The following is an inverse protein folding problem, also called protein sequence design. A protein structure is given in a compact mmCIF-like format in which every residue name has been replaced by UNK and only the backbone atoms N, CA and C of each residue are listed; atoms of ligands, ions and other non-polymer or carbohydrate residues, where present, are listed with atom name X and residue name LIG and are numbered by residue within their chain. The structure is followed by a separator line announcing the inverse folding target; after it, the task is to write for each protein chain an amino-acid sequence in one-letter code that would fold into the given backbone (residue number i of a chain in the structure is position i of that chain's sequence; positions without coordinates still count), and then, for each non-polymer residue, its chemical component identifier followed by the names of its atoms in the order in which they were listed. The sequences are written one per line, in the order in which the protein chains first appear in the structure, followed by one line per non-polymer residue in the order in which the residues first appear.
data_IF_480039307944
#
_entry.id   IF_480039307944
#
_cell.length_a   1.000
_cell.length_b   1.000
_cell.length_c   1.000
_cell.angle_alpha   90.00
_cell.angle_beta   90.00
_cell.angle_gamma   90.00
#
_symmetry.space_group_name_H-M   'P 1'
#
loop_
_entity.id
_entity.type
_entity.pdbx_description
1 polymer ?
#
# COMPACT_ATOMS: atom_id res chain seq x y z
N UNK A 1 13.81 -18.55 -19.47
CA UNK A 1 13.59 -17.82 -18.42
C UNK A 1 13.04 -17.02 -18.85
N UNK A 2 11.87 -16.85 -18.54
CA UNK A 2 11.57 -15.42 -18.56
C UNK A 2 11.53 -14.75 -17.14
N UNK A 3 11.83 -12.92 -17.65
CA UNK A 3 12.90 -12.74 -16.01
C UNK A 3 12.10 -11.06 -16.28
N UNK A 4 11.76 -10.34 -15.21
CA UNK A 4 11.03 -8.91 -14.90
C UNK A 4 11.77 -8.66 -14.07
N UNK A 5 11.84 -6.99 -13.86
CA UNK A 5 12.31 -6.18 -13.05
C UNK A 5 11.54 -4.90 -12.96
N UNK A 6 11.27 -5.12 -11.33
CA UNK A 6 10.86 -4.16 -10.75
C UNK A 6 11.24 -3.56 -9.79
N UNK A 7 11.30 -1.58 -10.15
CA UNK A 7 11.56 -0.49 -9.67
C UNK A 7 10.62 0.66 -9.10
N UNK A 8 10.89 0.78 -7.66
CA UNK A 8 9.65 1.88 -7.48
C UNK A 8 10.50 3.22 -6.26
N UNK A 9 10.80 3.90 -6.25
CA UNK A 9 10.93 5.13 -5.55
C UNK A 9 10.31 4.75 -4.59
N UNK A 10 10.78 5.28 -3.09
CA UNK A 10 10.39 5.33 -2.14
C UNK A 10 10.83 6.40 -1.19
N UNK A 11 10.33 7.07 -0.54
CA UNK A 11 10.41 8.42 0.16
C UNK A 11 9.59 8.40 1.83
N UNK A 12 10.27 9.17 2.73
CA UNK A 12 9.29 9.28 4.06
C UNK A 12 10.00 10.92 4.39
N UNK A 13 8.73 11.76 4.79
CA UNK A 13 8.84 12.62 5.08
C UNK A 13 7.82 13.34 6.59
N UNK A 14 8.55 13.66 7.22
CA UNK A 14 7.80 13.40 9.29
C UNK A 14 8.31 14.96 9.09
N UNK A 15 7.10 15.60 9.83
CA UNK A 15 7.15 16.98 10.66
C UNK A 15 6.69 16.81 12.36
N UNK A 16 7.45 16.79 13.43
CA UNK A 16 7.45 16.97 14.70
C UNK A 16 7.12 18.23 15.50
N UNK A 17 6.42 17.88 16.08
CA UNK A 17 6.20 19.54 16.42
C UNK A 17 6.11 18.94 18.31
N UNK A 18 6.79 19.54 19.42
CA UNK A 18 6.51 19.37 20.26
C UNK A 18 5.82 20.73 21.50
N UNK A 19 4.50 20.45 21.37
CA UNK A 19 3.55 21.09 22.01
C UNK A 19 4.07 21.66 23.37
N UNK A 20 3.80 21.01 24.16
CA UNK A 20 4.16 21.26 25.52
C UNK A 20 5.50 20.31 25.93
N UNK A 21 5.65 20.25 27.50
CA UNK A 21 6.71 19.17 28.25
C UNK A 21 6.36 17.78 27.81
N UNK A 22 5.22 17.61 27.80
CA UNK A 22 4.78 16.11 28.13
C UNK A 22 4.07 15.84 26.46
N UNK A 23 3.59 16.91 25.79
CA UNK A 23 2.55 16.46 24.45
C UNK A 23 3.22 16.61 23.20
N UNK A 24 4.04 15.73 22.50
CA UNK A 24 4.12 16.07 20.78
C UNK A 24 3.00 15.93 19.91
N UNK A 25 3.04 16.53 18.75
CA UNK A 25 2.51 16.10 17.56
C UNK A 25 3.00 16.05 16.12
N UNK A 26 3.00 14.83 15.69
CA UNK A 26 3.54 14.78 14.32
C UNK A 26 2.43 15.15 13.09
N UNK A 27 2.68 15.25 11.82
CA UNK A 27 2.55 14.79 10.66
C UNK A 27 3.83 14.00 9.60
N UNK A 28 2.79 13.02 8.55
CA UNK A 28 4.27 12.15 7.83
C UNK A 28 2.99 11.93 6.87
N UNK A 29 4.02 11.74 5.76
CA UNK A 29 3.64 11.32 4.37
C UNK A 29 4.71 10.57 3.71
N UNK A 30 4.50 9.44 3.29
CA UNK A 30 5.25 7.84 3.40
C UNK A 30 4.77 7.06 1.81
N UNK A 31 5.59 7.21 1.04
CA UNK A 31 5.47 6.48 -0.41
C UNK A 31 6.19 5.00 0.40
N UNK A 32 5.76 3.89 -0.06
CA UNK A 32 5.98 2.54 0.00
C UNK A 32 5.34 1.82 -1.51
N UNK A 33 5.76 0.82 -1.54
CA UNK A 33 5.23 -0.40 -2.89
C UNK A 33 5.78 -1.79 -2.35
N UNK A 34 4.53 -2.50 -2.80
CA UNK A 34 4.55 -3.90 -2.49
C UNK A 34 5.05 -4.22 -4.23
N UNK A 35 6.82 -5.12 -4.41
CA UNK A 35 7.02 -5.44 -5.58
C UNK A 35 5.99 -5.84 -6.32
N UNK A 36 6.17 -6.50 -7.86
CA UNK A 36 5.87 -7.00 -8.87
C UNK A 36 5.77 -8.27 -8.51
N UNK A 37 5.42 -9.21 -9.61
CA UNK A 37 6.15 -10.53 -9.51
C UNK A 37 5.11 -11.43 -10.89
N UNK A 38 5.07 -12.72 -10.19
CA UNK A 38 4.89 -13.52 -11.78
C UNK A 38 3.46 -14.26 -10.47
N UNK A 39 2.40 -14.65 -11.51
CA UNK A 39 1.09 -15.06 -10.79
C UNK A 39 1.16 -16.58 -10.55
N UNK A 40 1.05 -17.07 -9.25
CA UNK A 40 1.39 -18.62 -8.80
C UNK A 40 1.15 -19.47 -9.53
N UNK A 41 -0.29 -19.85 -9.90
CA UNK A 41 -0.96 -20.74 -11.23
C UNK A 41 -0.96 -19.94 -12.53
N UNK A 42 -0.74 -20.16 -14.09
CA UNK A 42 -1.00 -19.60 -15.01
C UNK A 42 -2.10 -21.05 -15.30
N UNK A 43 -3.42 -20.48 -15.36
CA UNK A 43 -4.18 -21.53 -15.40
C UNK A 43 -4.74 -21.44 -17.20
N UNK A 44 -4.06 -20.73 -18.01
CA UNK A 44 -4.21 -21.05 -19.78
C UNK A 44 -3.43 -21.16 -20.16
N UNK A 45 -1.78 -21.66 -19.61
CA UNK A 45 -0.78 -22.10 -20.18
C UNK A 45 0.36 -21.34 -19.95
N UNK A 46 1.21 -21.63 -20.78
CA UNK A 46 3.26 -20.99 -20.49
C UNK A 46 2.68 -19.52 -20.70
N UNK A 47 1.95 -18.76 -21.85
CA UNK A 47 1.68 -17.81 -22.13
C UNK A 47 1.00 -16.80 -21.07
N UNK A 48 0.40 -17.29 -20.04
CA UNK A 48 -0.07 -16.73 -18.63
C UNK A 48 1.16 -16.20 -17.96
N UNK A 49 2.38 -16.77 -17.75
CA UNK A 49 3.13 -16.35 -17.08
C UNK A 49 3.51 -15.16 -16.90
N UNK A 50 2.88 -14.20 -17.48
CA UNK A 50 3.40 -12.44 -17.70
C UNK A 50 3.39 -12.58 -15.93
N UNK A 51 4.24 -11.51 -16.11
CA UNK A 51 4.52 -10.51 -15.19
C UNK A 51 3.40 -9.29 -14.74
N UNK A 52 3.26 -9.00 -13.57
CA UNK A 52 2.15 -8.25 -12.29
C UNK A 52 3.31 -7.00 -12.23
N UNK A 53 2.81 -5.63 -12.34
CA UNK A 53 3.62 -4.78 -12.10
C UNK A 53 3.34 -4.25 -10.62
N UNK A 54 4.22 -3.60 -9.81
CA UNK A 54 4.29 -2.84 -8.49
C UNK A 54 2.79 -2.37 -7.76
N UNK A 55 2.53 -2.71 -7.12
CA UNK A 55 1.39 -2.11 -6.36
C UNK A 55 1.94 -1.19 -4.90
N UNK A 56 1.53 -0.11 -5.27
CA UNK A 56 1.80 1.62 -4.90
C UNK A 56 1.14 1.90 -3.74
N UNK A 57 1.56 1.98 -2.30
CA UNK A 57 0.79 2.78 -1.05
C UNK A 57 1.72 4.63 -1.00
N UNK A 58 0.29 5.25 -0.91
CA UNK A 58 0.87 6.30 -0.15
C UNK A 58 0.06 7.13 0.98
N UNK A 59 0.46 6.69 2.09
CA UNK A 59 0.40 7.58 3.39
C UNK A 59 0.29 8.94 3.92
N UNK A 60 -0.79 9.68 4.68
CA UNK A 60 -0.70 10.68 5.07
C UNK A 60 -1.35 10.17 6.22
N UNK A 61 -0.32 10.78 7.48
CA UNK A 61 -0.72 10.58 8.85
C UNK A 61 -0.40 12.14 9.52
N UNK A 62 -1.47 12.00 10.76
CA UNK A 62 -1.10 13.20 11.46
C UNK A 62 -2.04 12.49 12.99
N UNK A 63 -0.87 12.49 14.40
CA UNK A 63 -1.33 11.96 14.96
C UNK A 63 -0.68 12.81 16.61
N UNK A 64 -0.74 12.72 17.36
CA UNK A 64 -0.71 13.52 19.01
C UNK A 64 -0.05 12.20 19.55
N UNK A 65 0.98 12.40 20.77
CA UNK A 65 1.15 11.52 21.37
C UNK A 65 1.81 12.27 22.99
N UNK A 66 1.03 11.59 24.11
CA UNK A 66 1.77 12.53 25.23
C UNK A 66 0.56 12.01 26.35
N UNK A 67 1.40 12.65 27.25
CA UNK A 67 0.91 12.37 28.74
C UNK A 67 -0.15 14.00 28.65
N UNK A 68 -1.36 13.16 28.80
CA UNK A 68 -2.57 14.22 28.90
C UNK A 68 -2.70 14.86 30.70
N UNK A 69 -2.55 13.66 31.42
CA UNK A 69 -2.71 13.98 32.85
C UNK A 69 -1.58 13.13 33.50
N UNK A 70 -1.62 13.30 35.09
CA UNK A 70 -0.47 12.86 35.72
C UNK A 70 -0.42 11.24 35.51
N UNK A 71 -1.44 10.71 35.58
CA UNK A 71 -1.33 9.17 35.55
C UNK A 71 -1.91 8.74 33.57
N UNK A 72 -1.76 9.55 32.83
CA UNK A 72 -3.19 9.27 31.40
C UNK A 72 -1.93 9.20 30.39
N UNK A 73 -1.62 8.48 29.92
CA UNK A 73 -0.82 8.82 28.45
C UNK A 73 -1.68 8.09 26.99
N UNK A 74 -1.84 8.93 26.27
CA UNK A 74 -2.66 8.75 25.04
C UNK A 74 -1.90 9.09 23.76
N UNK A 75 -2.08 8.07 22.79
CA UNK A 75 -1.44 8.13 21.56
C UNK A 75 -2.92 7.80 20.19
N UNK A 76 -2.85 9.36 19.57
CA UNK A 76 -4.17 9.45 18.31
C UNK A 76 -3.68 9.92 17.05
N UNK A 77 -3.57 9.13 16.14
CA UNK A 77 -3.22 9.27 14.80
C UNK A 77 -4.53 8.91 14.20
N UNK A 78 -4.69 10.04 12.98
CA UNK A 78 -5.52 9.52 12.24
C UNK A 78 -4.54 9.54 10.74
N UNK A 79 -5.40 8.60 10.33
CA UNK A 79 -4.68 8.25 8.86
C UNK A 79 -5.84 7.78 7.52
N UNK A 80 -4.73 8.10 6.10
CA UNK A 80 -5.45 7.71 5.10
C UNK A 80 -4.68 7.42 4.21
N UNK A 81 -4.35 6.52 3.69
CA UNK A 81 -3.44 5.52 2.71
C UNK A 81 -4.24 5.15 1.15
N UNK A 82 -3.36 5.84 -0.12
CA UNK A 82 -4.29 5.73 -0.99
C UNK A 82 -3.11 4.28 -1.29
N UNK A 83 -4.02 3.03 -2.24
CA UNK A 83 -3.40 2.35 -3.18
C UNK A 83 -3.79 2.18 -4.40
N UNK A 84 -2.80 1.90 -5.38
CA UNK A 84 -2.79 2.14 -6.89
C UNK A 84 -1.78 1.07 -7.33
N UNK A 85 -2.49 0.70 -8.67
CA UNK A 85 -1.50 -0.28 -9.45
C UNK A 85 -1.85 -1.84 -8.69
N UNK A 86 -2.93 -2.25 -7.94
CA UNK A 86 -3.45 -3.10 -7.30
C UNK A 86 -3.81 -4.31 -8.36
N UNK A 87 -2.22 -5.57 -8.27
CA UNK A 87 -2.74 -6.65 -8.80
C UNK A 87 -3.76 -7.19 -8.31
N UNK A 88 -4.88 -7.45 -9.47
CA UNK A 88 -5.66 -8.37 -9.29
C UNK A 88 -6.18 -9.29 -10.05
N UNK A 89 -7.20 -10.01 -9.97
CA UNK A 89 -7.61 -11.40 -10.40
C UNK A 89 -8.52 -10.68 -11.38
N UNK A 90 -8.61 -10.98 -12.85
CA UNK A 90 -9.47 -11.32 -13.59
C UNK A 90 -9.89 -11.88 -14.69
N UNK A 91 -11.17 -12.31 -15.08
CA UNK A 91 -11.59 -13.22 -15.34
C UNK A 91 -11.27 -12.67 -17.17
N UNK A 92 -10.12 -13.21 -18.22
CA UNK A 92 -10.80 -12.80 -19.72
C UNK A 92 -11.24 -14.40 -20.26
N UNK A 93 -11.86 -14.06 -21.31
CA UNK A 93 -13.02 -14.70 -21.55
C UNK A 93 -11.60 -15.07 -23.11
N UNK A 94 -11.10 -14.28 -23.48
CA UNK A 94 -9.94 -14.37 -24.93
C UNK A 94 -8.45 -15.12 -24.55
N UNK A 95 -8.24 -15.52 -23.59
CA UNK A 95 -7.33 -15.91 -23.00
C UNK A 95 -6.97 -17.38 -23.18
N UNK A 96 -6.21 -18.34 -24.09
CA UNK A 96 -6.31 -19.48 -23.93
C UNK A 96 -7.38 -20.99 -24.41
N UNK A 97 -8.01 -19.75 -24.90
CA UNK A 97 -9.57 -20.62 -25.27
C UNK A 97 -10.78 -20.92 -24.57
N UNK A 98 -11.12 -20.28 -23.52
CA UNK A 98 -11.89 -19.97 -22.52
C UNK A 98 -12.17 -18.99 -21.12
N UNK A 99 -12.56 -19.04 -20.65
CA UNK A 99 -12.64 -17.98 -19.59
C UNK A 99 -11.16 -18.50 -18.85
N UNK A 100 -10.29 -17.74 -18.75
CA UNK A 100 -9.21 -17.70 -17.46
C UNK A 100 -8.85 -16.83 -16.63
N UNK A 101 -8.33 -17.29 -14.83
CA UNK A 101 -7.66 -16.13 -14.24
C UNK A 101 -6.77 -15.64 -14.36
N UNK A 102 -6.44 -14.17 -15.19
CA UNK A 102 -5.10 -13.76 -15.27
C UNK A 102 -5.13 -12.42 -13.78
N UNK A 103 -3.71 -12.27 -13.56
CA UNK A 103 -3.26 -11.12 -12.56
C UNK A 103 -3.00 -9.82 -13.61
N UNK A 104 -3.75 -8.42 -13.37
CA UNK A 104 -3.25 -7.47 -13.48
C UNK A 104 -3.85 -5.81 -12.74
N UNK A 105 -2.60 -5.33 -12.96
CA UNK A 105 -2.82 -3.73 -12.21
C UNK A 105 -4.03 -3.16 -12.75
N UNK A 106 -4.81 -3.05 -11.68
CA UNK A 106 -6.09 -2.49 -11.96
C UNK A 106 -6.71 -1.63 -11.07
N UNK A 107 -6.63 -2.16 -9.79
CA UNK A 107 -7.49 -1.64 -8.71
C UNK A 107 -6.77 -0.59 -8.03
N UNK A 108 -7.84 0.33 -7.78
CA UNK A 108 -7.16 1.19 -6.73
C UNK A 108 -8.15 1.05 -5.59
N UNK A 109 -7.58 1.68 -4.20
CA UNK A 109 -8.21 1.23 -3.51
C UNK A 109 -7.87 2.29 -2.15
N UNK A 110 -8.85 2.90 -0.99
CA UNK A 110 -8.74 4.12 -0.12
C UNK A 110 -9.00 3.09 2.00
N UNK A 111 -8.09 2.93 2.34
CA UNK A 111 -7.54 2.90 3.85
C UNK A 111 -7.62 4.21 4.41
N UNK A 112 -8.13 4.44 5.45
CA UNK A 112 -8.77 5.46 6.30
C UNK A 112 -9.17 5.35 7.63
N UNK A 113 -8.76 5.67 8.71
CA UNK A 113 -9.39 5.27 10.02
C UNK A 113 -8.55 6.52 11.00
N UNK A 114 -8.97 6.35 12.35
CA UNK A 114 -8.74 6.87 13.45
C UNK A 114 -7.76 5.24 14.42
N UNK A 115 -6.90 5.69 14.78
CA UNK A 115 -6.24 4.63 16.34
C UNK A 115 -6.07 5.39 17.61
N UNK A 116 -6.43 4.76 18.51
CA UNK A 116 -6.36 5.49 19.89
C UNK A 116 -5.90 5.07 20.82
#
# INVERSE_FOLDING_TARGET
YVSADFDEVTWDVNASYQLTRDINVYAQVQKGYQSGGFPPRPFGGPDQFAAFDETKAINYEIGFKGQVHENVSMMVAAFVTDYTDLALPFNDPTAGGGFVTIVENAGESKAQGVEL
#
